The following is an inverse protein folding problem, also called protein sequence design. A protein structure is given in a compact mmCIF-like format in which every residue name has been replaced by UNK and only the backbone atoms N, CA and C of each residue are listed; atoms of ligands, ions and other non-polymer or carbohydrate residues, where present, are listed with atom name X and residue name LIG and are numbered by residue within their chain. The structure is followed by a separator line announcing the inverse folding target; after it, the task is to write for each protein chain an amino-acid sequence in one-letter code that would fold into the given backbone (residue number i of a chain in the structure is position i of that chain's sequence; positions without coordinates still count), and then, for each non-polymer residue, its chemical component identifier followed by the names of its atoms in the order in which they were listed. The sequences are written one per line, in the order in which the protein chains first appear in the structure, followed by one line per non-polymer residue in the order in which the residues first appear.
data_IF_359180158152
#
_entry.id   IF_359180158152
#
_cell.length_a   1.000
_cell.length_b   1.000
_cell.length_c   1.000
_cell.angle_alpha   90.00
_cell.angle_beta   90.00
_cell.angle_gamma   90.00
#
_symmetry.space_group_name_H-M   'P 1'
#
loop_
_entity.id
_entity.type
_entity.pdbx_description
1 polymer ?
#
# COMPACT_ATOMS: atom_id res chain seq x y z
N UNK A 1 -28.29 -8.17 -0.18
CA UNK A 1 -28.45 -9.13 -0.96
C UNK A 1 -29.28 -8.62 -1.98
N UNK A 2 -30.11 -8.47 -2.47
CA UNK A 2 -31.16 -7.87 -3.34
C UNK A 2 -30.14 -6.75 -4.03
N UNK A 3 -29.98 -5.74 -3.26
CA UNK A 3 -29.14 -4.96 -4.32
C UNK A 3 -27.69 -5.57 -5.20
N UNK A 4 -27.28 -6.54 -4.68
CA UNK A 4 -25.97 -7.71 -5.17
C UNK A 4 -26.52 -7.91 -6.49
N UNK A 5 -27.79 -8.42 -6.28
CA UNK A 5 -28.60 -9.70 -7.41
C UNK A 5 -29.30 -8.72 -8.64
N UNK A 6 -28.81 -7.59 -8.19
CA UNK A 6 -29.84 -6.84 -9.50
C UNK A 6 -28.40 -5.70 -10.13
N UNK A 7 -27.08 -6.02 -9.58
CA UNK A 7 -26.02 -4.82 -9.55
C UNK A 7 -26.02 -5.36 -11.35
N UNK A 8 -25.53 -4.71 -12.41
CA UNK A 8 -24.75 -5.05 -13.24
C UNK A 8 -23.12 -4.66 -13.31
N UNK A 9 -22.80 -3.89 -12.17
CA UNK A 9 -20.82 -3.77 -12.59
C UNK A 9 -20.84 -3.88 -10.73
N UNK A 10 -20.95 -4.81 -9.95
CA UNK A 10 -20.92 -5.00 -8.89
C UNK A 10 -19.16 -4.79 -8.26
N UNK A 11 -19.09 -4.11 -7.31
CA UNK A 11 -17.45 -4.22 -6.69
C UNK A 11 -17.39 -3.94 -4.99
N UNK A 12 -17.11 -5.34 -4.49
CA UNK A 12 -16.35 -5.27 -3.27
C UNK A 12 -14.96 -4.33 -2.91
N UNK A 13 -15.23 -3.51 -1.65
CA UNK A 13 -14.11 -2.76 -1.23
C UNK A 13 -13.85 -3.25 0.14
N UNK A 14 -12.44 -3.89 0.28
CA UNK A 14 -12.01 -4.37 1.50
C UNK A 14 -11.24 -2.97 2.28
N UNK A 15 -11.25 -3.31 3.47
CA UNK A 15 -10.70 -2.53 4.45
C UNK A 15 -10.09 -2.66 5.40
N UNK A 16 -9.03 -2.16 6.08
CA UNK A 16 -8.32 -2.47 7.24
C UNK A 16 -9.17 -2.96 8.05
N UNK A 17 -10.49 -2.55 8.23
CA UNK A 17 -11.48 -3.05 9.03
C UNK A 17 -11.56 -4.58 8.88
N UNK A 18 -11.87 -4.69 7.53
CA UNK A 18 -12.18 -6.31 7.04
C UNK A 18 -11.05 -6.97 7.30
N UNK A 19 -9.43 -6.85 7.27
CA UNK A 19 -8.44 -7.35 7.81
C UNK A 19 -8.13 -7.73 9.01
N UNK A 20 -9.09 -6.71 9.83
CA UNK A 20 -8.56 -6.49 11.64
C UNK A 20 -10.00 -7.55 11.99
N UNK A 21 -10.70 -7.96 11.60
CA UNK A 21 -11.74 -8.68 11.65
C UNK A 21 -11.18 -9.89 11.91
N UNK A 22 -10.45 -10.69 10.98
CA UNK A 22 -10.04 -11.60 11.08
C UNK A 22 -10.97 -12.92 9.99
N UNK A 23 -11.92 -12.36 9.42
CA UNK A 23 -12.99 -13.32 8.91
C UNK A 23 -12.33 -13.93 7.48
N UNK A 24 -11.26 -14.15 7.39
CA UNK A 24 -10.63 -14.10 6.47
C UNK A 24 -11.92 -15.36 5.40
N UNK A 25 -11.52 -16.40 5.82
CA UNK A 25 -12.33 -17.26 5.20
C UNK A 25 -13.44 -16.92 4.51
N UNK A 26 -14.65 -16.58 5.14
CA UNK A 26 -15.40 -16.02 5.32
C UNK A 26 -15.67 -15.05 4.04
N UNK A 27 -14.83 -13.87 3.83
CA UNK A 27 -14.37 -12.88 3.41
C UNK A 27 -14.66 -13.43 2.14
N UNK A 28 -13.69 -14.57 2.22
CA UNK A 28 -13.08 -14.94 0.58
C UNK A 28 -14.41 -15.99 0.23
N UNK A 29 -14.83 -17.14 1.17
CA UNK A 29 -15.96 -17.56 0.73
C UNK A 29 -16.94 -16.75 -0.07
N UNK A 30 -17.16 -15.83 0.67
CA UNK A 30 -18.08 -14.35 0.03
C UNK A 30 -17.94 -14.41 -1.44
N UNK A 31 -16.65 -13.68 -1.67
CA UNK A 31 -16.14 -13.55 -3.06
C UNK A 31 -15.99 -14.36 -3.83
N UNK A 32 -15.64 -15.81 -3.64
CA UNK A 32 -15.24 -16.60 -4.80
C UNK A 32 -17.24 -17.07 -4.92
N UNK A 33 -17.81 -16.95 -3.77
CA UNK A 33 -19.11 -17.99 -4.49
C UNK A 33 -20.15 -16.85 -5.16
N UNK A 34 -19.61 -15.70 -5.13
CA UNK A 34 -20.72 -14.70 -5.98
C UNK A 34 -20.09 -14.07 -7.13
N UNK A 35 -18.28 -14.24 -6.93
CA UNK A 35 -18.00 -14.14 -8.46
C UNK A 35 -17.41 -11.97 -8.47
N UNK A 36 -17.71 -11.72 -7.55
CA UNK A 36 -17.83 -9.68 -7.31
C UNK A 36 -16.68 -9.71 -7.59
N UNK A 37 -15.65 -8.79 -8.29
CA UNK A 37 -14.15 -8.07 -8.35
C UNK A 37 -14.53 -7.54 -6.65
N UNK A 38 -12.95 -7.29 -6.49
CA UNK A 38 -13.05 -6.91 -5.01
C UNK A 38 -11.81 -5.93 -5.34
N UNK A 39 -12.05 -5.04 -4.51
CA UNK A 39 -10.92 -3.63 -4.21
C UNK A 39 -10.08 -3.60 -2.80
N UNK A 40 -8.89 -4.42 -2.87
CA UNK A 40 -8.40 -3.82 -1.26
C UNK A 40 -7.91 -2.74 -1.76
N UNK A 41 -7.79 -2.16 -0.09
CA UNK A 41 -7.44 -0.54 0.45
C UNK A 41 -6.14 -0.82 0.75
N UNK A 42 -5.17 -0.22 0.94
CA UNK A 42 -3.30 -0.77 1.41
C UNK A 42 -3.55 -1.83 2.28
N UNK A 43 -3.60 -1.59 3.52
CA UNK A 43 -3.69 -2.89 4.72
C UNK A 43 -4.33 -3.90 4.59
N UNK A 44 -5.28 -4.29 3.44
CA UNK A 44 -6.05 -4.93 3.20
C UNK A 44 -5.78 -6.01 2.16
N UNK A 45 -4.74 -5.66 1.41
CA UNK A 45 -3.39 -6.25 0.77
C UNK A 45 -3.38 -7.65 1.30
N UNK A 46 -3.73 -8.58 0.71
CA UNK A 46 -3.79 -10.22 0.88
C UNK A 46 -4.52 -10.81 1.99
N UNK A 47 -5.54 -9.90 2.03
CA UNK A 47 -6.65 -10.74 2.48
C UNK A 47 -7.39 -11.65 1.94
N UNK A 48 -7.59 -11.52 0.68
CA UNK A 48 -7.24 -12.32 -0.64
C UNK A 48 -5.74 -12.18 -0.73
N UNK A 49 -5.11 -13.37 -1.38
CA UNK A 49 -3.91 -12.84 -2.00
C UNK A 49 -4.17 -11.67 -3.53
N UNK A 50 -2.87 -10.71 -3.31
CA UNK A 50 -3.45 -10.30 -4.06
C UNK A 50 -3.56 -10.18 -6.23
N UNK A 51 -2.84 -11.51 -5.72
CA UNK A 51 -2.57 -12.39 -7.45
C UNK A 51 -4.06 -12.50 -7.75
N UNK A 52 -4.83 -12.65 -6.91
CA UNK A 52 -6.36 -13.24 -6.85
C UNK A 52 -7.11 -13.12 -8.01
N UNK A 53 -7.85 -14.04 -8.78
CA UNK A 53 -8.42 -13.78 -10.38
C UNK A 53 -9.18 -12.27 -10.08
N UNK A 54 -9.96 -12.15 -9.13
CA UNK A 54 -11.38 -11.57 -9.07
C UNK A 54 -10.45 -10.24 -7.87
N UNK A 55 -9.42 -10.22 -7.90
CA UNK A 55 -8.38 -8.50 -7.34
C UNK A 55 -8.61 -7.86 -9.04
N UNK A 56 -9.02 -6.93 -8.43
CA UNK A 56 -9.25 -5.53 -9.35
C UNK A 56 -8.15 -3.93 -8.89
N UNK A 57 -7.28 -4.25 -8.11
CA UNK A 57 -6.20 -3.70 -8.15
C UNK A 57 -5.46 -3.01 -9.11
N UNK A 58 -4.96 -3.32 -10.00
CA UNK A 58 -4.73 -2.69 -11.66
C UNK A 58 -5.71 -2.50 -12.15
N UNK A 59 -6.86 -2.39 -11.78
CA UNK A 59 -7.83 -2.02 -12.34
C UNK A 59 -8.82 -0.88 -11.70
N UNK A 60 -8.26 -0.38 -10.67
CA UNK A 60 -8.78 0.55 -9.83
C UNK A 60 -9.63 1.57 -10.19
N UNK A 61 -8.92 2.31 -11.13
CA UNK A 61 -9.79 3.42 -11.37
C UNK A 61 -11.04 3.19 -12.58
N UNK A 62 -10.95 1.87 -13.11
CA UNK A 62 -12.03 1.50 -14.62
C UNK A 62 -12.79 1.31 -13.13
N UNK A 63 -12.86 0.81 -12.00
CA UNK A 63 -13.72 -0.35 -11.33
C UNK A 63 -14.39 0.87 -10.34
N UNK A 64 -13.87 1.71 -9.90
CA UNK A 64 -14.39 2.70 -8.92
C UNK A 64 -15.33 3.38 -10.01
N UNK A 65 -14.91 4.03 -11.37
CA UNK A 65 -15.36 4.88 -11.71
C UNK A 65 -16.75 4.63 -12.71
N UNK A 66 -17.17 3.26 -12.86
CA UNK A 66 -18.10 2.31 -13.68
C UNK A 66 -19.20 1.01 -12.03
N UNK A 67 -18.63 0.91 -11.46
CA UNK A 67 -19.73 0.11 -10.78
C UNK A 67 -20.39 1.20 -9.72
N UNK A 68 -21.80 0.02 -10.24
CA UNK A 68 -22.98 0.32 -10.07
C UNK A 68 -23.68 0.35 -8.21
N UNK A 69 -23.34 -0.86 -8.09
CA UNK A 69 -23.37 -0.94 -6.48
C UNK A 69 -22.11 -1.56 -5.80
N UNK A 70 -21.77 -0.99 -4.89
CA UNK A 70 -20.55 -1.06 -4.19
C UNK A 70 -20.85 -1.91 -2.83
N UNK A 71 -20.23 -2.84 -2.55
CA UNK A 71 -20.20 -2.85 -0.83
C UNK A 71 -18.32 -2.70 -0.37
N UNK A 72 -18.77 -1.99 0.69
CA UNK A 72 -17.68 -1.05 1.68
C UNK A 72 -17.28 -2.18 2.74
N UNK A 73 -16.55 -3.11 2.94
CA UNK A 73 -16.68 -3.82 4.18
C UNK A 73 -15.01 -3.49 4.95
N UNK A 74 -15.96 -3.05 5.99
CA UNK A 74 -14.66 -2.25 7.01
C UNK A 74 -13.61 -0.97 6.58
N UNK A 75 -14.39 -0.40 5.62
CA UNK A 75 -13.46 0.90 4.61
C UNK A 75 -14.95 1.91 4.48
N UNK A 76 -13.97 2.79 4.97
CA UNK A 76 -14.26 4.26 5.05
C UNK A 76 -14.76 5.12 3.72
N UNK A 77 -15.50 5.74 3.27
CA UNK A 77 -15.69 6.90 2.44
C UNK A 77 -14.90 7.82 2.55
N UNK A 78 -13.57 7.73 3.35
CA UNK A 78 -12.98 8.72 3.19
C UNK A 78 -11.85 9.72 2.08
N UNK A 79 -10.91 10.28 3.03
CA UNK A 79 -9.87 11.06 1.26
C UNK A 79 -9.26 10.30 0.41
N UNK A 80 -8.94 8.63 1.25
CA UNK A 80 -8.14 8.01 0.34
C UNK A 80 -9.48 7.17 -0.69
N UNK A 81 -10.37 7.43 -0.41
CA UNK A 81 -11.43 6.64 -1.22
C UNK A 81 -12.41 7.89 -2.65
N UNK A 82 -11.50 9.15 -2.11
CA UNK A 82 -11.99 10.64 -3.00
C UNK A 82 -13.62 10.69 -2.60
N UNK A 83 -13.75 10.46 -1.07
CA UNK A 83 -15.22 10.78 -0.66
C UNK A 83 -16.36 10.28 -1.24
N UNK A 84 -16.17 8.94 -2.47
CA UNK A 84 -17.54 8.25 -2.72
C UNK A 84 -17.64 9.49 -3.69
N UNK A 85 -17.16 10.45 -4.23
CA UNK A 85 -17.58 11.30 -5.42
C UNK A 85 -17.06 11.38 -6.88
N UNK A 86 -17.62 11.66 -7.56
CA UNK A 86 -17.64 11.64 -9.00
C UNK A 86 -16.56 12.95 -9.12
N UNK A 87 -15.91 12.63 -10.22
CA UNK A 87 -15.72 11.74 -11.24
C UNK A 87 -14.87 10.48 -10.82
N UNK A 88 -14.66 10.34 -9.75
CA UNK A 88 -13.47 8.99 -9.71
C UNK A 88 -14.69 7.87 -9.44
N UNK A 89 -15.54 7.97 -8.97
CA UNK A 89 -16.97 7.24 -8.41
C UNK A 89 -18.08 7.56 -9.79
N UNK A 90 -18.63 6.42 -10.26
CA UNK A 90 -19.97 6.80 -10.82
C UNK A 90 -20.94 7.16 -10.01
N UNK A 91 -21.52 8.47 -11.18
CA UNK A 91 -22.28 9.25 -10.45
C UNK A 91 -23.76 8.80 -9.70
N UNK A 92 -23.76 7.68 -10.08
CA UNK A 92 -25.43 6.40 -9.98
C UNK A 92 -24.92 5.15 -9.07
N UNK A 93 -23.73 5.49 -8.65
CA UNK A 93 -22.87 4.54 -7.24
C UNK A 93 -24.29 4.37 -6.02
N UNK A 94 -24.44 3.59 -6.05
CA UNK A 94 -25.03 2.88 -4.59
C UNK A 94 -24.23 2.19 -3.62
N UNK A 95 -24.47 2.22 -2.84
CA UNK A 95 -23.61 2.01 -1.65
C UNK A 95 -23.74 1.04 -0.42
N UNK A 96 -23.99 -0.29 -0.25
CA UNK A 96 -24.09 -1.02 0.69
C UNK A 96 -23.02 -0.46 1.89
N UNK A 97 -22.90 -0.78 3.29
CA UNK A 97 -21.29 -0.31 4.04
C UNK A 97 -21.70 -1.64 5.21
N UNK A 98 -20.83 -2.09 5.83
CA UNK A 98 -20.80 -3.31 6.63
C UNK A 98 -19.69 -2.35 7.72
N UNK A 99 -20.30 -2.05 8.44
CA UNK A 99 -19.32 -1.13 9.05
C UNK A 99 -19.58 -1.58 10.88
N UNK A 100 -18.51 -1.70 11.94
CA UNK A 100 -19.52 -1.75 13.53
C UNK A 100 -19.70 -0.53 14.23
N UNK A 101 -19.50 0.80 13.26
CA UNK A 101 -19.61 1.95 13.97
C UNK A 101 -21.14 2.63 13.29
N UNK A 102 -21.87 2.33 14.15
CA UNK A 102 -23.02 3.30 13.05
C UNK A 102 -23.17 4.57 13.26
N UNK A 103 -22.04 5.56 13.63
CA UNK A 103 -22.26 6.76 13.05
C UNK A 103 -21.71 6.97 11.62
N UNK A 104 -21.25 5.67 11.17
CA UNK A 104 -19.85 5.97 9.97
C UNK A 104 -20.71 5.43 8.76
N UNK A 105 -22.20 5.71 9.40
CA UNK A 105 -23.28 5.40 7.82
C UNK A 105 -23.44 7.17 7.37
N UNK A 106 -23.48 7.32 6.13
CA UNK A 106 -23.72 8.34 5.63
C UNK A 106 -23.31 9.54 5.78
N UNK A 107 -21.43 9.17 6.27
CA UNK A 107 -20.58 9.80 6.78
C UNK A 107 -20.09 10.99 5.47
N UNK A 108 -20.34 10.61 4.29
CA UNK A 108 -19.99 11.08 3.22
C UNK A 108 -20.85 11.13 2.08
N UNK A 109 -21.58 9.46 1.46
CA UNK A 109 -22.50 9.61 0.89
C UNK A 109 -23.79 8.43 1.23
N UNK A 110 -25.15 8.79 1.30
CA UNK A 110 -26.26 7.96 1.51
C UNK A 110 -25.81 6.09 1.22
N UNK A 111 -26.11 5.81 2.09
CA UNK A 111 -25.36 4.48 2.41
C UNK A 111 -27.18 3.32 2.35
N UNK A 112 -27.42 3.14 0.99
CA UNK A 112 -28.65 2.27 0.91
C UNK A 112 -28.96 1.38 1.35
N UNK A 113 -27.92 0.60 1.80
CA UNK A 113 -28.00 -0.57 3.21
C UNK A 113 -27.12 -0.60 3.92
N UNK A 114 -27.08 0.02 5.10
CA UNK A 114 -26.09 -0.10 5.91
C UNK A 114 -26.57 -1.63 7.11
N UNK A 115 -25.07 -1.91 7.50
CA UNK A 115 -25.01 -3.13 7.75
C UNK A 115 -24.24 -2.97 9.06
N UNK A 116 -24.90 -2.60 10.45
CA UNK A 116 -24.43 -2.43 11.18
C UNK A 116 -24.09 -3.64 12.36
N UNK A 117 -22.51 -3.97 12.28
CA UNK A 117 -21.86 -5.16 13.00
C UNK A 117 -20.65 -5.59 13.21
N UNK A 118 -20.45 -6.41 14.13
CA UNK A 118 -19.00 -6.63 13.30
C UNK A 118 -18.91 -7.64 11.79
N UNK A 119 -17.51 -7.59 11.30
CA UNK A 119 -17.95 -8.09 9.84
C UNK A 119 -18.13 -9.52 9.94
N UNK A 120 -17.29 -10.29 10.53
CA UNK A 120 -17.41 -11.64 10.53
C UNK A 120 -18.60 -12.27 11.04
N UNK A 121 -19.86 -11.78 11.52
CA UNK A 121 -21.65 -12.06 11.92
C UNK A 121 -21.96 -11.48 10.52
N UNK A 122 -22.26 -10.47 10.19
CA UNK A 122 -22.69 -10.01 8.89
C UNK A 122 -22.14 -10.35 7.77
N UNK A 123 -20.82 -11.31 7.27
CA UNK A 123 -20.36 -11.71 6.20
C UNK A 123 -20.62 -13.00 6.38
N UNK A 124 -21.07 -13.60 7.49
CA UNK A 124 -21.38 -15.33 7.88
C UNK A 124 -23.27 -15.32 7.48
N UNK A 125 -23.96 -14.25 8.25
CA UNK A 125 -25.10 -13.88 7.62
C UNK A 125 -25.41 -13.66 6.04
N UNK A 126 -24.61 -13.13 5.75
CA UNK A 126 -24.70 -12.73 3.62
C UNK A 126 -24.60 -13.86 2.98
N UNK A 127 -23.42 -14.96 3.38
CA UNK A 127 -23.29 -16.52 2.85
C UNK A 127 -24.28 -17.19 2.99
N UNK A 128 -25.09 -17.28 4.03
CA UNK A 128 -26.35 -18.04 4.51
C UNK A 128 -27.27 -17.26 3.79
N UNK A 129 -27.11 -16.53 3.46
CA UNK A 129 -28.41 -15.66 2.04
C UNK A 129 -27.95 -15.73 0.91
N UNK A 130 -26.91 -16.13 0.30
CA UNK A 130 -26.55 -16.35 -0.95
C UNK A 130 -26.66 -17.76 -1.32
N UNK A 131 -27.43 -18.64 -0.85
CA UNK A 131 -28.07 -19.69 -0.73
C UNK A 131 -29.43 -19.52 -1.49
N UNK A 132 -30.32 -18.49 -0.59
CA UNK A 132 -31.31 -18.49 -1.08
C UNK A 132 -31.70 -17.45 -2.09
N UNK A 133 -30.45 -16.37 -2.18
CA UNK A 133 -30.98 -15.37 -3.60
C UNK A 133 -29.53 -15.40 -4.37
N UNK A 134 -29.31 -15.94 -5.09
CA UNK A 134 -28.03 -16.24 -5.60
C UNK A 134 -27.49 -14.98 -6.07
N UNK A 135 -26.41 -14.76 -6.03
CA UNK A 135 -25.75 -13.91 -6.69
C UNK A 135 -24.67 -13.64 -7.90
N UNK A 136 -24.70 -13.69 -8.47
CA UNK A 136 -23.44 -14.22 -9.78
C UNK A 136 -23.18 -12.49 -10.56
N UNK A 137 -21.71 -12.29 -10.52
CA UNK A 137 -20.68 -11.31 -10.92
C UNK A 137 -21.31 -11.35 -12.64
N UNK A 138 -21.95 -10.38 -13.44
CA UNK A 138 -22.27 -10.31 -14.82
C UNK A 138 -20.89 -10.44 -15.54
N UNK A 139 -20.39 -11.60 -16.44
CA UNK A 139 -19.65 -12.33 -17.03
C UNK A 139 -18.99 -10.80 -17.57
N UNK A 140 -20.18 -10.08 -18.35
CA UNK A 140 -18.85 -8.89 -19.04
C UNK A 140 -18.46 -8.14 -18.41
N UNK A 141 -18.97 -7.83 -17.20
CA UNK A 141 -18.18 -6.87 -16.06
C UNK A 141 -16.94 -7.80 -15.74
N UNK A 142 -17.24 -8.46 -15.26
CA UNK A 142 -15.55 -9.09 -14.98
C UNK A 142 -14.61 -9.54 -15.90
N UNK A 143 -15.14 -9.63 -17.50
CA UNK A 143 -14.38 -9.53 -18.59
C UNK A 143 -14.04 -8.31 -18.73
N UNK A 144 -14.21 -7.25 -18.70
CA UNK A 144 -14.09 -5.79 -19.19
C UNK A 144 -12.81 -5.25 -17.89
N UNK A 145 -13.08 -5.91 -16.49
CA UNK A 145 -11.75 -5.96 -15.44
C UNK A 145 -11.13 -6.18 -15.67
N UNK A 146 -10.99 -7.64 -16.36
CA UNK A 146 -9.98 -8.70 -15.99
C UNK A 146 -8.98 -7.79 -17.91
N UNK A 147 -9.91 -7.62 -18.75
CA UNK A 147 -9.42 -6.90 -19.99
C UNK A 147 -7.98 -5.55 -19.37
N UNK A 148 -8.79 -4.99 -19.04
CA UNK A 148 -8.31 -3.85 -18.16
C UNK A 148 -6.81 -3.86 -16.76
N UNK A 149 -7.20 -4.99 -16.40
CA UNK A 149 -5.64 -5.64 -15.20
C UNK A 149 -4.77 -5.86 -16.65
N UNK A 150 -5.34 -6.74 -17.22
CA UNK A 150 -4.36 -7.43 -18.21
C UNK A 150 -3.21 -6.65 -19.01
N UNK A 151 -3.88 -5.39 -19.45
CA UNK A 151 -3.11 -3.64 -20.13
C UNK A 151 -2.22 -3.69 -19.04
N UNK A 152 -3.14 -3.55 -17.97
CA UNK A 152 -2.25 -2.34 -16.36
C UNK A 152 -0.80 -3.53 -15.98
N UNK A 153 -1.53 -4.43 -15.81
CA UNK A 153 -0.33 -5.58 -15.53
C UNK A 153 1.05 -5.84 -16.71
N UNK A 154 0.56 -5.74 -17.88
CA UNK A 154 1.26 -5.76 -18.88
C UNK A 154 2.53 -4.32 -18.89
N UNK A 155 1.67 -3.19 -18.91
CA UNK A 155 2.13 -2.21 -18.86
C UNK A 155 3.47 -2.04 -17.26
N UNK A 156 2.78 -2.54 -16.34
CA UNK A 156 3.71 -2.59 -15.12
C UNK A 156 4.81 -3.41 -15.49
N UNK A 157 4.51 -5.11 -16.01
CA UNK A 157 5.50 -5.43 -16.15
C UNK A 157 7.09 -5.15 -17.15
N UNK A 158 6.50 -4.15 -17.88
CA UNK A 158 7.45 -3.76 -19.13
C UNK A 158 8.48 -2.81 -17.89
N UNK A 159 7.67 -1.87 -17.14
CA UNK A 159 8.01 -0.33 -16.38
C UNK A 159 8.81 -1.38 -15.52
N UNK A 160 8.79 -2.85 -14.95
CA UNK A 160 9.79 -3.18 -14.16
C UNK A 160 10.72 -3.54 -14.33
N UNK A 161 10.71 -4.27 -16.26
CA UNK A 161 11.55 -4.90 -16.76
C UNK A 161 12.66 -3.74 -16.96
N UNK A 162 12.45 -2.38 -16.77
CA UNK A 162 13.46 -1.51 -17.82
C UNK A 162 14.83 -1.31 -16.50
N UNK A 163 15.72 -1.19 -16.37
CA UNK A 163 17.04 -1.23 -15.26
C UNK A 163 17.93 0.21 -15.53
N UNK A 164 17.28 1.25 -15.33
CA UNK A 164 18.25 2.81 -14.98
C UNK A 164 18.79 2.38 -13.95
N UNK A 165 20.25 3.25 -14.08
CA UNK A 165 21.18 3.68 -13.69
C UNK A 165 21.38 5.50 -13.99
N UNK A 166 21.51 6.05 -12.50
CA UNK A 166 20.84 5.50 -11.29
C UNK A 166 19.53 4.98 -11.30
N UNK A 167 19.78 4.11 -9.96
CA UNK A 167 18.36 3.40 -9.72
C UNK A 167 17.21 4.34 -9.48
N UNK A 168 16.49 3.69 -10.05
CA UNK A 168 14.97 4.12 -9.48
C UNK A 168 14.06 3.55 -8.93
N UNK A 169 12.90 4.08 -8.14
CA UNK A 169 11.89 3.43 -7.17
C UNK A 169 11.45 2.09 -8.07
N UNK A 170 11.49 2.09 -9.10
CA UNK A 170 10.60 0.66 -9.91
C UNK A 170 11.22 -0.97 -9.99
N UNK A 171 13.13 0.11 -10.78
CA UNK A 171 14.12 -1.03 -10.40
C UNK A 171 14.51 -2.07 -9.60
N UNK A 172 14.72 -0.49 -8.38
CA UNK A 172 14.82 -1.12 -6.87
C UNK A 172 13.50 -2.18 -6.03
N UNK A 173 12.58 -1.42 -6.46
CA UNK A 173 11.28 -2.01 -6.06
C UNK A 173 11.23 -3.82 -6.32
N UNK A 174 11.21 -4.05 -7.85
CA UNK A 174 11.41 -5.03 -8.33
C UNK A 174 12.47 -5.90 -7.66
N UNK A 175 13.70 -5.50 -7.59
CA UNK A 175 14.94 -6.72 -6.76
C UNK A 175 14.08 -6.68 -5.25
N UNK A 176 13.26 -6.11 -4.57
CA UNK A 176 13.11 -6.26 -3.25
C UNK A 176 11.88 -6.99 -3.34
N UNK A 177 10.87 -7.03 -4.44
CA UNK A 177 9.98 -7.77 -4.46
C UNK A 177 10.21 -9.32 -4.78
N UNK A 178 11.68 -9.00 -6.04
CA UNK A 178 11.70 -10.87 -6.75
C UNK A 178 12.47 -11.36 -5.24
N UNK A 179 12.87 -11.14 -4.61
CA UNK A 179 13.25 -11.41 -2.82
C UNK A 179 12.06 -11.41 -2.26
N UNK A 180 10.86 -10.98 -1.37
CA UNK A 180 10.17 -10.83 -0.91
C UNK A 180 8.86 -12.14 -1.44
N UNK A 181 8.87 -12.07 -2.95
CA UNK A 181 8.53 -13.89 -2.96
C UNK A 181 9.04 -14.96 -2.85
N UNK A 182 9.92 -15.21 -2.47
CA UNK A 182 10.60 -16.25 -1.78
C UNK A 182 10.40 -16.37 -0.18
N UNK A 183 9.49 -15.36 0.58
CA UNK A 183 9.96 -15.22 1.62
C UNK A 183 8.40 -14.91 2.07
N UNK A 184 7.38 -15.75 2.01
CA UNK A 184 5.66 -15.34 2.14
C UNK A 184 5.66 -15.21 3.56
N UNK A 185 6.38 -15.34 4.45
CA UNK A 185 6.16 -15.51 5.84
C UNK A 185 6.76 -13.76 6.72
N UNK A 186 7.19 -12.77 5.97
CA UNK A 186 7.65 -11.13 5.96
C UNK A 186 6.37 -10.65 6.25
N UNK A 187 6.53 -9.72 7.29
CA UNK A 187 5.78 -8.85 7.18
C UNK A 187 6.95 -7.65 6.39
N UNK A 188 5.56 -6.73 5.73
CA UNK A 188 6.18 -5.47 5.32
C UNK A 188 5.92 -4.48 5.70
N UNK A 189 6.70 -3.59 6.42
CA UNK A 189 6.30 -1.85 6.95
C UNK A 189 6.46 -1.08 5.46
N UNK A 190 5.83 -0.25 5.71
CA UNK A 190 6.02 0.37 4.38
C UNK A 190 5.71 2.34 4.81
N UNK A 191 6.67 3.00 4.51
CA UNK A 191 6.09 4.71 4.61
C UNK A 191 6.71 5.56 3.32
N UNK A 192 6.70 6.26 3.60
CA UNK A 192 7.11 7.72 2.16
C UNK A 192 5.99 8.07 1.51
N UNK A 193 6.57 8.86 0.22
CA UNK A 193 5.40 9.07 -0.24
C UNK A 193 5.66 8.45 -1.62
N UNK A 194 6.57 8.50 -3.05
CA UNK A 194 7.04 7.39 -3.77
C UNK A 194 7.10 6.08 -3.27
N UNK A 195 8.19 5.80 -2.21
CA UNK A 195 8.12 5.09 -1.94
C UNK A 195 7.06 4.49 -1.71
N UNK A 196 6.16 4.68 -0.33
CA UNK A 196 4.98 4.44 -0.45
C UNK A 196 3.80 3.79 -1.51
N UNK A 197 3.34 4.88 -2.19
CA UNK A 197 2.79 4.08 -3.46
C UNK A 197 3.40 3.28 -4.60
N UNK A 198 4.70 3.68 -4.77
CA UNK A 198 5.33 2.73 -5.81
C UNK A 198 5.50 0.66 -4.82
N UNK A 199 5.52 1.21 -3.87
CA UNK A 199 5.76 -0.11 -2.81
C UNK A 199 4.58 -1.00 -2.59
N UNK A 200 3.20 -0.22 -2.11
CA UNK A 200 2.19 -0.77 -2.68
C UNK A 200 1.52 -1.25 -3.93
N UNK A 201 1.96 -0.75 -4.69
CA UNK A 201 1.34 -1.41 -6.10
C UNK A 201 2.42 -2.64 -7.25
N UNK A 202 3.63 -2.47 -6.21
CA UNK A 202 4.69 -3.36 -6.82
C UNK A 202 4.87 -4.92 -5.94
N UNK A 203 4.47 -4.75 -4.57
CA UNK A 203 4.85 -5.18 -3.38
C UNK A 203 3.81 -6.46 -3.21
N UNK A 204 3.30 -7.41 -3.75
CA UNK A 204 2.19 -8.51 -3.79
C UNK A 204 2.22 -8.94 -2.32
N UNK A 205 1.24 -9.01 -1.48
CA UNK A 205 0.51 -9.33 -0.21
C UNK A 205 0.50 -11.14 -0.25
N UNK A 206 0.44 -11.91 -0.02
CA UNK A 206 0.16 -13.17 -0.26
C UNK A 206 -0.69 -13.70 0.80
N UNK A 207 -0.91 -13.13 2.30
CA UNK A 207 -1.19 -13.43 3.50
C UNK A 207 -2.15 -11.93 4.28
N UNK A 208 -2.77 -12.47 5.03
CA UNK A 208 -3.25 -10.91 5.45
C UNK A 208 -2.93 -10.35 7.05
N UNK A 209 -3.09 -9.10 6.59
CA UNK A 209 -2.38 -8.71 7.70
C UNK A 209 -0.87 -8.57 7.86
N UNK A 210 0.03 -8.81 6.68
CA UNK A 210 1.43 -8.49 6.44
C UNK A 210 1.69 -7.16 6.27
N UNK A 211 0.86 -6.61 5.84
CA UNK A 211 1.23 -5.27 5.26
C UNK A 211 1.10 -4.11 6.21
N UNK A 212 1.84 -2.79 6.90
CA UNK A 212 2.12 -1.73 8.06
C UNK A 212 2.30 -0.80 6.58
N UNK A 213 1.35 0.38 7.14
CA UNK A 213 1.71 1.98 7.08
C UNK A 213 1.55 3.02 7.68
N UNK A 214 1.62 3.73 6.71
CA UNK A 214 1.60 5.04 6.88
C UNK A 214 -0.43 5.57 7.51
N UNK A 215 -0.88 4.37 6.95
CA UNK A 215 -2.65 3.93 7.30
C UNK A 215 -3.11 5.65 6.95
N UNK A 216 -4.30 6.11 7.70
CA UNK A 216 -5.49 7.39 7.56
C UNK A 216 -4.69 8.38 7.46
N UNK A 217 -3.85 8.82 8.65
CA UNK A 217 -3.35 9.90 8.85
C UNK A 217 -2.17 10.23 7.66
N UNK A 218 -1.77 9.18 6.59
CA UNK A 218 -0.64 9.50 6.00
C UNK A 218 0.62 9.75 7.04
N UNK A 219 0.86 8.99 8.17
CA UNK A 219 2.11 9.55 9.34
C UNK A 219 3.65 9.14 8.92
N UNK A 220 4.59 9.86 8.63
CA UNK A 220 5.77 9.56 8.67
C UNK A 220 5.79 9.32 10.18
N UNK A 221 6.88 8.30 10.03
CA UNK A 221 7.71 8.09 11.10
C UNK A 221 7.05 6.33 11.96
N UNK A 222 6.13 5.74 11.61
CA UNK A 222 5.39 4.42 12.16
C UNK A 222 6.47 3.78 11.41
N UNK A 223 7.85 3.58 10.64
CA UNK A 223 8.35 2.87 10.24
C UNK A 223 8.24 1.68 11.41
N UNK A 224 9.99 2.24 12.48
CA UNK A 224 10.60 1.27 13.13
C UNK A 224 9.88 1.09 14.45
N UNK A 225 8.87 1.58 15.10
CA UNK A 225 7.34 1.01 15.85
C UNK A 225 6.93 0.09 14.82
N UNK A 226 6.27 0.28 14.31
CA UNK A 226 5.75 -0.87 13.34
C UNK A 226 6.63 -1.98 13.34
N UNK A 227 7.59 -2.31 12.88
CA UNK A 227 8.72 -3.24 12.77
C UNK A 227 8.64 -3.89 13.67
N UNK A 228 9.55 -3.14 14.94
CA UNK A 228 9.49 -3.90 16.80
C UNK A 228 7.85 -4.33 16.55
N UNK A 229 7.35 -3.73 16.56
CA UNK A 229 6.23 -4.82 16.92
C UNK A 229 5.75 -5.63 16.35
N UNK A 230 5.84 -5.91 14.87
CA UNK A 230 5.23 -6.74 13.72
C UNK A 230 6.84 -7.99 14.29
N UNK A 231 7.73 -7.79 14.67
CA UNK A 231 8.84 -8.66 14.41
C UNK A 231 8.63 -9.55 16.36
N UNK A 232 8.01 -8.49 17.48
CA UNK A 232 7.98 -9.04 18.94
C UNK A 232 6.67 -9.93 18.62
N UNK A 233 5.61 -9.17 18.32
CA UNK A 233 4.18 -10.29 18.20
C UNK A 233 4.28 -11.19 17.39
N UNK A 234 4.64 -11.61 16.31
CA UNK A 234 5.04 -12.74 15.48
C UNK A 234 5.80 -13.71 15.87
N UNK A 235 7.18 -12.85 16.05
CA UNK A 235 8.36 -13.10 15.65
C UNK A 235 8.84 -14.04 14.79
N UNK A 236 8.36 -13.33 13.82
CA UNK A 236 8.49 -13.38 12.19
C UNK A 236 9.57 -12.24 11.56
N UNK A 237 10.20 -12.19 10.80
CA UNK A 237 10.83 -11.64 9.57
C UNK A 237 10.79 -10.38 8.97
N UNK A 238 11.00 -9.14 9.65
CA UNK A 238 10.05 -7.48 8.94
C UNK A 238 10.87 -7.40 7.77
N UNK A 239 10.45 -6.57 6.66
CA UNK A 239 11.31 -5.64 5.29
C UNK A 239 10.53 -4.37 6.22
N UNK A 240 11.37 -3.62 6.24
CA UNK A 240 10.69 -2.43 6.41
C UNK A 240 11.28 -1.28 5.09
N UNK A 241 10.30 -1.18 4.40
CA UNK A 241 10.24 -0.35 3.06
C UNK A 241 10.53 1.43 3.15
N UNK A 242 11.36 2.15 3.06
CA UNK A 242 11.54 3.47 3.50
C UNK A 242 11.59 4.37 2.60
N UNK A 243 11.15 5.76 2.59
CA UNK A 243 11.93 6.72 2.08
C UNK A 243 12.78 6.83 2.57
N UNK A 244 13.91 7.94 2.66
CA UNK A 244 14.94 8.38 3.25
C UNK A 244 14.68 9.08 4.22
N UNK A 245 13.74 10.74 3.65
CA UNK A 245 12.95 11.29 4.99
C UNK A 245 11.88 11.01 5.80
N UNK A 246 11.01 9.83 5.64
CA UNK A 246 10.47 8.59 6.05
C UNK A 246 11.32 7.87 7.28
N UNK A 247 11.83 7.74 7.00
CA UNK A 247 12.90 6.85 7.85
C UNK A 247 13.44 7.75 9.16
N UNK A 248 13.97 9.24 8.65
CA UNK A 248 14.72 10.29 9.59
C UNK A 248 13.68 10.41 10.78
N UNK A 249 12.16 10.54 11.01
CA UNK A 249 11.68 10.43 11.79
C UNK A 249 11.62 9.18 12.44
N UNK A 250 12.23 8.11 12.47
CA UNK A 250 12.04 7.08 13.54
C UNK A 250 13.48 6.15 13.39
N UNK A 251 14.50 6.70 12.64
CA UNK A 251 15.64 5.88 12.60
C UNK A 251 16.42 5.73 13.76
N UNK A 252 16.41 6.48 14.63
CA UNK A 252 17.18 5.98 16.38
C UNK A 252 17.09 4.79 16.98
N UNK A 253 15.07 4.53 16.65
CA UNK A 253 14.53 3.07 16.95
C UNK A 253 15.48 1.99 16.74
N UNK A 254 16.62 2.28 15.19
CA UNK A 254 17.32 0.79 15.35
C UNK A 254 18.59 0.35 16.21
N UNK A 255 18.78 1.17 17.02
CA UNK A 255 19.82 1.07 18.27
C UNK A 255 18.28 0.07 19.10
N UNK A 256 17.10 0.00 19.53
CA UNK A 256 16.05 -0.65 19.82
C UNK A 256 16.04 -1.97 19.43
N UNK A 257 15.81 -2.09 17.63
CA UNK A 257 16.23 -3.18 16.95
C UNK A 257 17.41 -3.92 17.33
N UNK A 258 18.81 -3.21 17.34
CA UNK A 258 19.26 -4.14 17.74
C UNK A 258 19.69 -4.61 19.18
N UNK A 259 19.75 -4.10 19.89
CA UNK A 259 19.48 -4.21 21.37
C UNK A 259 18.41 -5.40 21.48
N UNK A 260 17.24 -5.50 21.14
CA UNK A 260 16.57 -6.85 21.12
C UNK A 260 16.92 -7.65 19.84
N UNK A 261 17.79 -7.83 19.56
CA UNK A 261 18.30 -8.43 17.81
C UNK A 261 17.64 -9.29 17.29
N UNK A 262 15.99 -7.87 17.26
CA UNK A 262 15.30 -8.30 16.57
C UNK A 262 15.59 -8.31 14.56
N UNK A 263 14.79 -9.29 13.93
CA UNK A 263 14.95 -10.04 12.76
C UNK A 263 14.35 -8.82 11.91
N UNK A 264 15.06 -7.96 11.87
CA UNK A 264 14.10 -6.72 11.18
C UNK A 264 15.23 -6.36 9.81
N UNK A 265 15.35 -5.99 8.06
CA UNK A 265 15.71 -5.47 7.36
C UNK A 265 15.16 -4.08 7.01
N UNK A 266 16.11 -3.07 7.01
CA UNK A 266 15.27 -1.57 6.71
C UNK A 266 15.79 -1.58 5.35
N UNK A 267 15.29 -1.52 4.27
CA UNK A 267 15.56 -1.12 2.81
C UNK A 267 15.12 0.58 2.96
N UNK A 268 16.23 1.46 3.21
CA UNK A 268 15.94 2.72 2.62
C UNK A 268 16.23 3.23 1.25
N UNK A 269 15.12 3.79 0.61
CA UNK A 269 14.91 4.23 -0.84
C UNK A 269 15.59 5.84 -0.67
N UNK A 270 17.20 6.01 -0.73
CA UNK A 270 17.83 7.55 -0.64
C UNK A 270 17.66 7.57 -2.04
N UNK A 271 16.64 8.85 -2.32
CA UNK A 271 16.91 9.80 -3.39
C UNK A 271 17.14 11.05 -2.98
N UNK A 272 17.86 11.24 -1.75
CA UNK A 272 18.04 12.71 -1.28
C UNK A 272 17.06 13.52 -0.43
N UNK A 273 16.09 13.52 -0.70
CA UNK A 273 14.89 14.32 -0.35
C UNK A 273 13.63 14.16 -0.54
N UNK A 274 12.39 14.89 0.43
CA UNK A 274 10.87 14.31 0.10
C UNK A 274 10.34 14.73 -1.25
N UNK A 275 9.88 13.65 -1.85
CA UNK A 275 9.14 13.39 -3.17
C UNK A 275 10.77 13.15 -3.79
N UNK A 276 11.69 13.99 -3.98
CA UNK A 276 13.04 13.99 -5.16
C UNK A 276 13.88 14.77 -3.85
N UNK A 277 15.13 14.78 -4.71
CA UNK A 277 16.43 15.50 -4.24
C UNK A 277 17.27 16.30 -5.16
N UNK A 278 16.38 17.19 -6.07
CA UNK A 278 17.03 17.71 -6.88
C UNK A 278 16.76 19.20 -7.07
N UNK A 279 15.82 19.43 -6.08
CA UNK A 279 15.07 20.93 -6.37
C UNK A 279 16.11 21.77 -6.47
N UNK A 280 16.39 22.85 -6.95
CA UNK A 280 17.45 23.85 -7.01
C UNK A 280 16.77 24.71 -5.78
N UNK A 281 17.54 25.82 -5.13
CA UNK A 281 17.47 26.60 -3.85
C UNK A 281 16.64 28.13 -4.38
N UNK A 282 15.59 28.23 -4.52
CA UNK A 282 15.02 29.81 -4.40
C UNK A 282 16.02 30.87 -4.56
N UNK A 283 16.66 30.76 -3.33
CA UNK A 283 17.42 31.68 -2.88
C UNK A 283 19.03 31.75 -2.88
N UNK A 284 19.29 30.65 -3.46
CA UNK A 284 21.06 30.68 -3.74
C UNK A 284 21.43 29.28 -3.04
N UNK A 285 22.53 29.64 -1.91
CA UNK A 285 23.25 28.42 -1.43
C UNK A 285 23.00 27.63 -0.35
N UNK A 286 21.98 27.96 0.16
CA UNK A 286 21.34 27.07 1.38
C UNK A 286 20.45 25.91 0.12
N UNK A 287 20.49 24.62 0.80
CA UNK A 287 19.61 23.22 0.38
C UNK A 287 18.24 24.04 0.02
N UNK A 288 17.34 22.99 -0.80
CA UNK A 288 15.87 23.08 -0.50
C UNK A 288 14.98 22.63 0.52
N UNK A 289 13.95 23.49 0.61
CA UNK A 289 13.08 22.72 1.77
C UNK A 289 12.79 21.15 1.64
N UNK A 290 12.91 20.67 0.38
CA UNK A 290 12.90 19.53 0.11
C UNK A 290 13.96 18.78 0.27
N UNK A 291 14.99 19.15 -0.05
CA UNK A 291 15.93 18.48 -0.37
C UNK A 291 17.04 17.68 1.08
N UNK A 292 17.82 16.82 0.92
CA UNK A 292 18.37 15.96 1.94
C UNK A 292 19.59 15.65 1.60
N UNK A 293 20.65 14.97 2.04
CA UNK A 293 21.82 14.37 1.35
C UNK A 293 21.73 13.21 0.76
N UNK A 294 21.92 13.22 -0.58
CA UNK A 294 21.88 11.73 -1.44
C UNK A 294 22.71 11.38 -1.50
N UNK A 295 24.23 11.60 -0.38
CA UNK A 295 24.92 10.92 0.09
C UNK A 295 25.63 10.20 1.77
N UNK A 296 24.18 11.06 1.66
CA UNK A 296 23.80 9.71 3.05
C UNK A 296 24.13 8.43 3.16
N UNK A 297 24.63 8.10 4.59
CA UNK A 297 25.26 6.47 4.29
C UNK A 297 24.54 5.67 5.58
N UNK A 298 22.97 5.53 5.60
CA UNK A 298 22.18 4.94 6.67
C UNK A 298 22.89 3.51 6.75
N UNK A 299 22.79 2.92 5.75
CA UNK A 299 23.33 1.84 6.18
C UNK A 299 24.66 1.73 7.71
N UNK A 300 24.92 3.28 7.90
CA UNK A 300 27.03 3.37 9.02
C UNK A 300 25.81 3.48 10.25
N UNK A 301 24.38 3.81 10.51
CA UNK A 301 23.66 4.15 11.38
C UNK A 301 23.57 2.65 11.99
N UNK A 302 23.38 1.55 11.04
CA UNK A 302 23.11 0.34 11.57
C UNK A 302 24.44 -0.33 12.69
N UNK A 303 25.80 0.16 11.69
CA UNK A 303 27.15 -0.30 12.24
C UNK A 303 27.25 0.79 13.84
N UNK A 304 26.90 1.75 14.11
CA UNK A 304 27.27 2.38 14.90
C UNK A 304 26.15 1.51 16.33
N UNK A 305 24.69 0.94 15.80
CA UNK A 305 24.30 -0.13 17.23
C UNK A 305 24.60 -1.52 16.70
N UNK A 306 25.55 -2.25 15.87
CA UNK A 306 26.00 -2.97 16.00
C UNK A 306 25.25 -4.23 15.38
N UNK A 307 24.49 -3.35 14.29
CA UNK A 307 23.72 -4.00 13.20
C UNK A 307 24.46 -4.17 12.35
N UNK A 308 24.02 -4.74 10.93
CA UNK A 308 24.23 -5.06 9.82
C UNK A 308 24.24 -3.86 8.63
N UNK A 309 24.76 -2.91 8.20
CA UNK A 309 25.04 -1.96 6.89
C UNK A 309 25.06 -2.13 5.49
N UNK A 310 24.52 -1.87 4.61
CA UNK A 310 24.60 -2.40 3.16
C UNK A 310 24.32 -1.54 2.61
N UNK A 311 25.55 -0.70 1.76
CA UNK A 311 25.04 0.46 1.10
C UNK A 311 25.07 -0.34 -0.56
N UNK A 312 24.17 0.16 -1.40
CA UNK A 312 24.32 -0.50 -2.80
C UNK A 312 23.48 0.60 -3.55
N UNK A 313 23.87 0.58 -5.21
CA UNK A 313 24.35 1.16 -6.31
C UNK A 313 23.32 0.67 -7.41
N UNK A 314 23.48 -0.52 -7.22
CA UNK A 314 22.53 -1.31 -8.23
C UNK A 314 21.48 -2.35 -8.00
N UNK A 315 20.38 -2.98 -8.97
CA UNK A 315 19.35 -3.94 -7.78
C UNK A 315 19.96 -5.18 -7.81
N UNK A 316 21.30 -5.94 -8.55
CA UNK A 316 21.59 -6.95 -8.25
C UNK A 316 22.16 -6.73 -6.69
N UNK A 317 22.98 -5.70 -6.33
CA UNK A 317 23.61 -5.45 -5.16
C UNK A 317 22.58 -5.54 -3.75
N UNK A 318 21.44 -4.82 -4.08
CA UNK A 318 20.17 -4.98 -2.96
C UNK A 318 19.80 -6.34 -3.02
N UNK A 319 19.46 -7.15 -3.93
CA UNK A 319 19.16 -8.47 -4.14
C UNK A 319 19.53 -9.02 -3.32
N UNK A 320 21.28 -9.29 -3.50
CA UNK A 320 22.54 -9.95 -2.74
C UNK A 320 22.43 -9.48 -1.30
N UNK A 321 22.56 -8.09 -1.08
CA UNK A 321 22.16 -7.23 0.35
C UNK A 321 20.51 -7.71 1.06
N UNK A 322 19.51 -7.89 0.67
CA UNK A 322 18.19 -8.42 1.08
C UNK A 322 18.41 -9.44 1.81
N UNK A 323 18.82 -10.63 0.15
CA UNK A 323 19.16 -11.95 1.23
C UNK A 323 19.64 -12.66 1.74
N UNK A 324 20.89 -11.68 1.95
CA UNK A 324 21.95 -12.24 2.92
C UNK A 324 21.51 -11.74 4.23
N UNK A 325 20.81 -10.20 4.66
CA UNK A 325 20.00 -9.70 6.07
C UNK A 325 19.28 -10.91 6.43
N UNK A 326 17.95 -11.37 5.70
CA UNK A 326 16.88 -12.18 5.56
C UNK A 326 17.38 -13.31 5.94
N UNK A 327 18.46 -13.88 5.39
CA UNK A 327 19.06 -15.43 5.72
C UNK A 327 19.56 -15.57 7.18
N UNK A 328 20.29 -13.91 7.11
CA UNK A 328 21.38 -14.11 8.76
C UNK A 328 20.18 -13.86 9.98
N UNK A 329 18.94 -12.92 9.59
CA UNK A 329 17.75 -12.59 10.84
C UNK A 329 18.68 -11.49 11.95
N UNK A 330 19.68 -10.94 11.19
CA UNK A 330 20.15 -10.06 12.28
C UNK A 330 19.56 -8.67 11.77
N UNK A 331 19.70 -7.58 13.06
CA UNK A 331 19.64 -6.16 11.93
C UNK A 331 19.67 -6.12 11.03
N UNK A 332 19.36 -5.40 10.11
CA UNK A 332 19.98 -4.80 8.98
C UNK A 332 19.67 -3.38 8.35
N UNK A 333 20.07 -3.02 7.99
CA UNK A 333 19.85 -1.42 7.26
C UNK A 333 20.20 -1.66 5.66
N UNK A 334 20.19 -1.55 4.97
CA UNK A 334 20.20 -1.64 3.16
C UNK A 334 19.58 -0.19 2.77
N UNK A 335 21.12 0.66 2.54
CA UNK A 335 20.43 1.73 2.20
C UNK A 335 20.82 1.84 0.64
N UNK A 336 19.90 1.74 -0.10
CA UNK A 336 19.58 2.05 -1.37
C UNK A 336 19.87 3.10 -2.19
N UNK A 337 20.78 3.36 -2.96
CA UNK A 337 20.88 4.92 -3.37
C UNK A 337 19.78 5.10 -5.23
N UNK A 338 19.07 5.79 -4.78
CA UNK A 338 18.56 6.02 -6.27
C UNK A 338 19.27 7.35 -6.88
N UNK A 339 18.63 7.54 -7.67
CA UNK A 339 18.52 9.30 -9.06
C UNK A 339 18.21 10.36 -8.01
N UNK A 340 18.34 11.10 -7.71
CA UNK A 340 17.77 11.98 -6.77
C UNK A 340 16.58 12.74 -7.66
N UNK A 341 16.84 12.46 -9.20
CA UNK A 341 15.65 12.73 -10.33
C UNK A 341 14.74 11.93 -10.35
N UNK A 342 14.33 10.77 -9.41
CA UNK A 342 13.83 9.87 -9.26
C UNK A 342 12.31 10.13 -8.50
N UNK A 343 11.32 10.56 -8.44
CA UNK A 343 10.38 10.06 -7.96
C UNK A 343 9.09 11.67 -8.61
N UNK A 344 8.23 11.68 -8.20
CA UNK A 344 7.35 12.74 -8.40
C UNK A 344 6.55 13.47 -6.93
N UNK A 345 6.35 14.71 -6.50
CA UNK A 345 6.20 15.30 -5.75
C UNK A 345 4.42 15.06 -5.88
N UNK A 346 4.03 15.04 -4.89
CA UNK A 346 2.31 14.09 -4.79
C UNK A 346 1.79 15.04 -5.36
N UNK A 347 1.47 14.96 -6.46
CA UNK A 347 0.31 15.52 -7.79
C UNK A 347 -1.21 15.07 -7.01
N UNK A 348 -1.61 13.84 -6.24
CA UNK A 348 -2.90 13.87 -5.54
C UNK A 348 -3.22 15.15 -4.52
N UNK A 349 -2.04 15.49 -3.78
CA UNK A 349 -2.41 16.46 -3.30
C UNK A 349 -1.92 18.18 -3.47
N UNK A 350 -1.48 18.37 -4.66
CA UNK A 350 -0.70 19.14 -5.21
C UNK A 350 -2.22 20.38 -5.50
N UNK A 351 -3.46 19.80 -5.65
CA UNK A 351 -4.20 21.02 -5.90
C UNK A 351 -4.85 21.38 -4.11
N UNK A 352 -4.12 20.98 -3.44
CA UNK A 352 -4.46 21.54 -1.86
C UNK A 352 -2.81 21.99 -1.17
N UNK A 353 -2.29 22.37 -1.53
CA UNK A 353 -0.85 23.06 -1.61
C UNK A 353 -1.37 24.79 -2.11
N UNK A 354 -0.58 25.43 -0.52
CA UNK A 354 -1.33 26.62 -0.76
C UNK A 354 -0.30 27.53 -1.80
N UNK A 355 -1.17 28.11 -2.64
CA UNK A 355 -0.85 28.73 -3.21
C UNK A 355 0.31 30.45 -3.11
N UNK A 356 1.48 30.22 -2.83
CA UNK A 356 2.36 31.01 -2.03
C UNK A 356 1.90 32.71 -2.50
N UNK A 357 1.57 33.67 -1.93
CA UNK A 357 1.45 34.76 -1.94
C UNK A 357 2.58 35.41 -2.69
N UNK A 358 3.81 34.85 -2.41
CA UNK A 358 4.79 35.62 -2.72
C UNK A 358 5.42 35.03 -4.15
N UNK A 359 4.56 34.94 -5.46
CA UNK A 359 4.95 34.80 -6.67
C UNK A 359 4.79 36.36 -6.85
N UNK A 360 6.18 36.53 -7.97
CA UNK A 360 6.38 38.00 -8.22
C UNK A 360 5.46 38.21 -9.41
N UNK A 361 4.80 39.02 -9.18
CA UNK A 361 4.17 39.31 -10.76
C UNK A 361 4.55 39.01 -12.22
N UNK A 362 3.82 38.73 -13.31
CA UNK A 362 4.50 38.16 -14.36
C UNK A 362 4.79 38.86 -15.41
#
# INVERSE_FOLDING_TARGET
MRLLAQAQRPLIVLGKGAAYAQADNEIRQFVESTGIPFLPMSMAKGLLPDSHPQSVGAARSLALARADVIMLVGARLNWLLGHGEPPQWSADATFIQIDIEASEFDSNRPIAAPLAGDIGSVITALLDRVQELPVIAPTAWTDELAERRARNDAAMRQRLADDPHPMQFHNALRAVRDVLVQHPDVYVVNEGANALDTARNVIDMHAPRRRLDSGTWGVMGIGMGYAIAAAVETGQPVVAIEGDSAFGFSAMEFETVCRYRLPITVVVLNNGGVYRGDEASPNGADPAPTVLSAQARHDLIAQAFGGRGYHVTTPTELKAALNEALTSRDPAIVDCQLDPAAGRESGHLTSLNPKSAAAPPA
#
